data_IF_837179596675
#
_entry.id   IF_837179596675
#
_cell.length_a   1.000
_cell.length_b   1.000
_cell.length_c   1.000
_cell.angle_alpha   90.00
_cell.angle_beta   90.00
_cell.angle_gamma   90.00
#
_symmetry.space_group_name_H-M   'P 1'
#
loop_
_entity.id
_entity.type
_entity.pdbx_description
1 polymer ?
#
# COMPACT_ATOMS: atom_id res chain seq x y z
N UNK A 1 10.23 -5.28 5.88
CA UNK A 1 8.85 -4.83 6.10
C UNK A 1 8.45 -3.44 5.36
N UNK A 2 7.59 -3.75 4.24
CA UNK A 2 7.26 -2.92 3.72
C UNK A 2 5.66 -3.19 3.51
N UNK A 3 5.14 -1.85 3.61
CA UNK A 3 3.50 -1.34 3.25
C UNK A 3 3.41 -1.57 1.73
N UNK A 4 2.20 -1.81 1.32
CA UNK A 4 2.55 -1.91 -0.14
C UNK A 4 0.79 -1.22 -0.45
N UNK A 5 1.08 0.07 -0.91
CA UNK A 5 -0.02 0.75 -1.94
C UNK A 5 -0.34 0.72 -3.29
N UNK A 6 -1.62 1.02 -3.30
CA UNK A 6 -2.18 0.98 -4.84
C UNK A 6 -1.37 0.87 -6.20
N UNK A 7 -0.83 2.19 -6.02
CA UNK A 7 0.41 2.91 -7.43
C UNK A 7 0.92 1.73 -7.72
N UNK A 8 2.01 1.38 -6.10
CA UNK A 8 2.91 0.84 -6.33
C UNK A 8 3.13 -0.43 -6.88
N UNK A 9 2.05 -1.02 -6.44
CA UNK A 9 2.06 -2.21 -6.29
C UNK A 9 1.55 -2.87 -7.60
N UNK A 10 0.89 -2.12 -8.63
CA UNK A 10 0.46 -1.99 -9.49
C UNK A 10 1.33 -2.25 -10.78
N UNK A 11 2.48 -0.63 -10.21
CA UNK A 11 3.86 -0.22 -11.23
C UNK A 11 4.53 -1.49 -10.88
N UNK A 12 4.38 -2.05 -9.96
CA UNK A 12 5.22 -3.51 -9.77
C UNK A 12 5.22 -4.77 -10.81
N UNK A 13 3.59 -4.90 -11.03
CA UNK A 13 3.20 -5.93 -11.13
C UNK A 13 2.87 -6.16 -13.27
N UNK A 14 2.78 -4.20 -13.61
CA UNK A 14 2.60 -4.42 -15.01
C UNK A 14 3.55 -4.18 -15.60
N UNK A 15 4.17 -4.81 -16.53
CA UNK A 15 5.78 -3.83 -17.06
C UNK A 15 5.25 -2.20 -17.84
N UNK A 16 4.49 -2.16 -18.30
CA UNK A 16 3.98 -1.10 -18.94
C UNK A 16 3.73 0.00 -17.86
N UNK A 17 3.63 0.20 -16.92
CA UNK A 17 3.32 0.50 -16.09
C UNK A 17 4.26 1.96 -15.79
N UNK A 18 4.33 3.13 -15.53
CA UNK A 18 5.62 4.13 -15.09
C UNK A 18 6.40 3.77 -13.79
N UNK A 19 7.31 3.69 -14.08
CA UNK A 19 8.47 3.05 -13.22
C UNK A 19 8.71 1.54 -12.59
N UNK A 20 7.87 0.89 -13.58
CA UNK A 20 7.73 -0.68 -13.11
C UNK A 20 9.06 -1.10 -12.83
N UNK A 21 10.19 -1.34 -13.33
CA UNK A 21 11.77 -1.94 -13.00
C UNK A 21 11.89 -1.27 -11.55
N UNK A 22 11.83 0.57 -10.81
CA UNK A 22 11.91 0.41 -9.74
C UNK A 22 10.87 -0.05 -8.81
N UNK A 23 9.66 -0.15 -9.20
CA UNK A 23 9.00 -0.51 -7.99
C UNK A 23 8.93 -2.01 -7.64
N UNK A 24 9.18 -2.90 -9.29
CA UNK A 24 9.51 -4.45 -8.98
C UNK A 24 10.72 -4.88 -7.72
N UNK A 25 11.67 -3.81 -8.31
CA UNK A 25 13.10 -3.96 -7.38
C UNK A 25 12.76 -3.50 -6.27
N UNK A 26 12.28 -2.75 -5.76
CA UNK A 26 11.85 -2.32 -4.76
C UNK A 26 10.87 -3.20 -3.50
N UNK A 27 9.96 -3.94 -4.25
CA UNK A 27 9.38 -5.11 -3.99
C UNK A 27 9.95 -6.45 -3.56
N UNK A 28 10.93 -7.15 -4.58
CA UNK A 28 11.50 -7.69 -4.32
C UNK A 28 12.56 -7.99 -3.17
N UNK A 29 13.21 -6.49 -3.07
CA UNK A 29 14.28 -6.00 -2.38
C UNK A 29 13.77 -6.34 -1.01
N UNK A 30 12.84 -5.72 -0.44
CA UNK A 30 12.04 -5.42 0.46
C UNK A 30 12.47 -7.30 1.64
N UNK A 31 12.79 -7.14 2.54
CA UNK A 31 12.38 -8.15 3.72
C UNK A 31 10.97 -8.34 4.09
N UNK A 32 10.73 -9.70 3.63
CA UNK A 32 9.37 -10.18 4.53
C UNK A 32 9.05 -9.57 5.63
N UNK A 33 7.81 -9.83 6.37
CA UNK A 33 6.59 -9.37 5.30
C UNK A 33 6.23 -8.22 4.48
N UNK A 34 5.71 -8.42 3.41
CA UNK A 34 5.01 -7.62 2.76
C UNK A 34 3.78 -7.15 2.92
N UNK A 35 3.24 -6.01 3.70
CA UNK A 35 1.80 -5.65 4.02
C UNK A 35 0.95 -5.10 3.11
N UNK A 36 -0.23 -5.83 3.40
CA UNK A 36 -0.95 -5.16 2.79
C UNK A 36 -2.11 -5.08 3.31
N UNK A 37 -3.03 -3.67 2.83
CA UNK A 37 -4.50 -3.41 3.58
C UNK A 37 -5.41 -4.05 2.98
N UNK A 38 -7.04 -4.24 3.61
CA UNK A 38 -8.17 -5.13 2.88
C UNK A 38 -8.24 -4.02 2.00
N UNK A 39 -8.62 -2.90 2.40
CA UNK A 39 -8.95 -1.56 1.44
C UNK A 39 -7.89 -1.97 0.05
N UNK A 40 -6.37 -1.58 0.52
CA UNK A 40 -5.61 -1.54 -0.89
C UNK A 40 -5.73 -3.19 -1.48
N UNK A 41 -6.07 -3.91 -1.07
CA UNK A 41 -6.27 -5.48 -1.74
C UNK A 41 -7.21 -5.50 -3.17
N UNK A 42 -8.68 -4.58 -2.45
CA UNK A 42 -10.14 -4.38 -2.71
C UNK A 42 -9.41 -3.70 -4.23
N UNK A 43 -8.87 -2.53 -4.30
CA UNK A 43 -8.63 -1.33 -4.85
C UNK A 43 -7.54 -2.17 -6.61
N UNK A 44 -6.36 -2.63 -5.63
CA UNK A 44 -5.53 -3.95 -6.38
C UNK A 44 -6.43 -4.54 -7.48
N UNK A 45 -7.49 -5.46 -6.98
CA UNK A 45 -7.81 -6.88 -7.25
C UNK A 45 -8.88 -6.17 -8.35
N UNK A 46 -9.47 -5.02 -8.33
CA UNK A 46 -10.41 -4.53 -8.94
C UNK A 46 -9.64 -3.74 -10.66
N UNK A 47 -8.43 -3.14 -10.04
CA UNK A 47 -7.67 -2.51 -11.29
C UNK A 47 -6.73 -3.69 -11.95
N UNK A 48 -6.09 -4.64 -11.33
CA UNK A 48 -5.77 -5.48 -12.12
C UNK A 48 -6.68 -6.69 -13.01
N UNK A 49 -7.88 -6.53 -12.64
CA UNK A 49 -9.56 -6.94 -13.09
C UNK A 49 -9.08 -6.40 -14.67
N UNK A 50 -9.45 -4.88 -14.61
CA UNK A 50 -9.33 -3.87 -15.43
C UNK A 50 -8.34 -4.04 -16.70
N UNK A 51 -7.30 -4.06 -16.29
CA UNK A 51 -6.00 -4.24 -16.96
C UNK A 51 -5.40 -5.38 -17.56
N UNK A 52 -5.63 -6.31 -16.91
CA UNK A 52 -5.06 -7.62 -17.22
C UNK A 52 -6.28 -8.61 -17.74
N UNK A 53 -7.29 -8.53 -17.04
CA UNK A 53 -8.80 -9.47 -17.40
C UNK A 53 -8.96 -10.44 -15.87
N UNK A 54 -9.80 -10.95 -15.66
CA UNK A 54 -10.60 -11.81 -14.59
C UNK A 54 -9.31 -12.69 -14.27
N UNK A 55 -8.64 -13.55 -15.46
CA UNK A 55 -7.52 -14.32 -15.14
C UNK A 55 -6.29 -13.48 -14.23
N UNK A 56 -6.21 -12.86 -14.96
CA UNK A 56 -5.22 -11.69 -14.08
C UNK A 56 -5.37 -11.56 -12.34
N UNK A 57 -6.87 -11.36 -12.60
CA UNK A 57 -7.38 -11.00 -10.67
C UNK A 57 -6.93 -12.55 -9.72
N UNK A 58 -7.12 -13.79 -10.79
CA UNK A 58 -6.99 -14.98 -10.15
C UNK A 58 -6.00 -15.01 -9.87
N UNK A 59 -4.97 -14.97 -10.70
CA UNK A 59 -3.52 -14.87 -10.35
C UNK A 59 -3.16 -14.12 -9.09
N UNK A 60 -3.22 -12.94 -9.05
CA UNK A 60 -2.95 -12.24 -7.97
C UNK A 60 -3.58 -12.64 -6.75
N UNK A 61 -4.77 -12.86 -6.77
CA UNK A 61 -5.76 -13.38 -5.22
C UNK A 61 -4.97 -14.60 -5.06
N UNK A 62 -4.51 -15.60 -6.08
CA UNK A 62 -3.66 -16.38 -5.52
C UNK A 62 -2.27 -16.72 -4.92
N UNK A 63 -2.00 -15.41 -5.00
CA UNK A 63 -0.75 -15.06 -4.12
C UNK A 63 -0.77 -14.31 -3.01
N UNK A 64 -1.64 -13.52 -2.73
CA UNK A 64 -2.17 -13.50 -1.03
C UNK A 64 -3.02 -14.64 -0.72
N UNK A 65 -4.08 -15.57 -1.39
CA UNK A 65 -3.96 -16.84 -0.93
C UNK A 65 -2.57 -18.02 0.11
N UNK A 66 -1.27 -17.57 -1.06
CA UNK A 66 -0.55 -18.17 -0.85
C UNK A 66 0.77 -17.43 0.27
N UNK A 67 0.37 -16.71 0.18
CA UNK A 67 0.80 -15.74 1.74
C UNK A 67 1.94 -14.73 1.38
N UNK A 68 2.25 -14.84 -0.28
CA UNK A 68 2.94 -13.65 -0.45
C UNK A 68 2.97 -12.25 0.34
N UNK A 69 2.23 -12.05 0.29
CA UNK A 69 1.95 -11.18 1.27
C UNK A 69 1.32 -11.34 2.20
N UNK A 70 1.70 -10.70 3.63
CA UNK A 70 0.72 -10.45 4.63
C UNK A 70 -0.62 -9.62 4.52
N UNK A 71 -2.19 -9.93 4.32
CA UNK A 71 -2.61 -9.43 4.34
C UNK A 71 -3.28 -9.14 5.90
N UNK A 72 -3.22 -7.50 6.44
CA UNK A 72 -3.48 -6.84 7.64
C UNK A 72 -4.94 -7.33 8.03
N UNK A 73 -5.95 -7.57 9.39
CA UNK A 73 -6.45 -7.54 9.75
C UNK A 73 -6.83 -6.21 10.11
N UNK A 74 -7.99 -5.58 10.06
CA UNK A 74 -8.60 -3.82 9.79
C UNK A 74 -9.85 -4.62 10.84
N UNK A 75 -10.01 -3.85 12.08
CA UNK A 75 -11.36 -4.26 12.64
C UNK A 75 -12.05 -2.64 12.69
N UNK A 76 -12.90 -2.38 13.60
CA UNK A 76 -13.35 -0.97 14.04
C UNK A 76 -12.75 -0.06 14.42
N UNK A 77 -11.80 -0.86 15.60
CA UNK A 77 -10.68 0.61 16.08
C UNK A 77 -9.81 0.89 15.32
N UNK A 78 -9.53 0.03 14.49
CA UNK A 78 -8.50 0.54 13.11
C UNK A 78 -9.46 1.39 12.31
N UNK A 79 -10.36 1.24 12.16
CA UNK A 79 -11.29 2.21 10.77
C UNK A 79 -11.11 3.58 11.72
N UNK A 80 -11.71 3.58 13.28
CA UNK A 80 -11.81 4.80 13.94
C UNK A 80 -10.74 5.63 13.88
N UNK A 81 -9.34 5.01 13.68
CA UNK A 81 -8.48 5.24 13.74
C UNK A 81 -7.50 6.23 12.51
N UNK A 82 -8.17 5.47 11.45
CA UNK A 82 -8.37 6.08 10.03
C UNK A 82 -9.39 7.27 9.91
N UNK A 83 -10.14 7.05 10.16
CA UNK A 83 -11.08 7.87 10.33
C UNK A 83 -10.87 9.17 11.16
N UNK A 84 -9.75 9.51 12.12
CA UNK A 84 -9.13 10.51 12.53
C UNK A 84 -7.96 10.62 11.50
N UNK A 85 -7.41 9.88 11.22
CA UNK A 85 -6.31 10.69 9.87
C UNK A 85 -6.70 11.32 8.95
N UNK A 86 -8.00 11.18 8.21
CA UNK A 86 -8.78 11.27 7.48
C UNK A 86 -9.43 12.72 7.50
N UNK A 87 -9.95 12.82 8.91
CA UNK A 87 -10.66 13.71 9.24
C UNK A 87 -9.42 15.07 9.37
N UNK A 88 -7.78 14.52 10.01
CA UNK A 88 -6.89 15.74 10.10
C UNK A 88 -6.09 15.87 8.79
N UNK A 89 -6.35 14.97 7.62
CA UNK A 89 -5.88 15.50 6.59
C UNK A 89 -6.74 15.97 5.35
N UNK A 90 -8.05 16.05 5.75
CA UNK A 90 -9.20 16.03 4.90
C UNK A 90 -8.96 17.11 3.50
N UNK A 91 -8.14 18.15 3.81
CA UNK A 91 -8.08 18.77 2.91
C UNK A 91 -7.08 18.58 1.77
N UNK A 92 -6.73 17.29 2.35
CA UNK A 92 -4.87 16.99 1.20
C UNK A 92 -6.41 15.67 -0.01
N UNK A 93 -7.32 15.58 0.86
CA UNK A 93 -8.23 14.41 -0.11
C UNK A 93 -7.87 13.09 0.07
N UNK A 94 -6.97 12.21 1.53
CA UNK A 94 -6.36 11.15 2.05
C UNK A 94 -7.91 10.52 2.35
N UNK A 95 -7.72 9.28 1.70
CA UNK A 95 -8.81 8.10 1.30
C UNK A 95 -8.44 7.13 2.56
N UNK A 96 -9.67 5.86 2.63
CA UNK A 96 -9.39 4.97 3.54
C UNK A 96 -8.26 4.45 3.05
N UNK A 97 -7.88 3.77 1.93
CA UNK A 97 -6.57 2.82 1.53
C UNK A 97 -5.51 3.51 2.24
N UNK A 98 -5.20 4.84 1.93
CA UNK A 98 -4.39 5.50 2.34
C UNK A 98 -4.14 5.53 3.58
N UNK A 99 -4.97 6.04 4.43
CA UNK A 99 -5.17 6.30 6.10
C UNK A 99 -4.78 4.74 6.20
N UNK A 100 -5.75 3.89 6.00
CA UNK A 100 -5.35 2.30 6.63
C UNK A 100 -3.54 1.82 6.93
N UNK A 101 -2.91 2.34 5.51
CA UNK A 101 -1.51 2.18 5.34
C UNK A 101 -0.66 2.74 7.04
N UNK A 102 -1.17 4.42 6.88
CA UNK A 102 -0.59 4.96 8.07
C UNK A 102 -1.01 4.01 9.56
N UNK A 103 -2.25 3.64 9.84
CA UNK A 103 -2.59 3.26 10.98
C UNK A 103 -1.99 1.32 11.02
N UNK A 104 -1.42 1.16 9.75
CA UNK A 104 -0.92 -0.49 9.97
C UNK A 104 0.66 0.03 9.86
N UNK A 105 0.89 1.20 9.65
CA UNK A 105 2.85 0.98 10.07
C UNK A 105 2.70 1.43 11.50
N UNK A 106 1.64 2.22 12.37
CA UNK A 106 1.98 2.07 14.19
C UNK A 106 1.94 0.48 14.51
N UNK A 107 1.13 -0.28 14.05
CA UNK A 107 0.63 -2.14 14.49
C UNK A 107 2.25 -2.51 13.90
N UNK A 108 2.69 -2.17 12.96
CA UNK A 108 3.73 -3.42 12.28
C UNK A 108 4.90 -2.51 12.57
N UNK A 109 5.44 -1.19 12.88
CA UNK A 109 6.66 -0.66 13.18
C UNK A 109 7.57 -0.03 12.48
N UNK A 110 6.50 -0.28 11.06
CA UNK A 110 7.43 -0.10 9.76
C UNK A 110 6.62 1.13 8.82
N UNK A 111 7.73 2.08 8.67
CA UNK A 111 7.92 3.37 8.08
C UNK A 111 7.62 3.60 6.38
N UNK A 112 8.40 2.52 5.94
CA UNK A 112 8.78 1.96 4.43
C UNK A 112 6.99 1.78 3.42
N UNK A 113 6.60 2.33 2.97
CA UNK A 113 5.59 2.23 1.95
C UNK A 113 6.06 2.23 0.55
N UNK A 114 5.74 1.07 -0.63
CA UNK A 114 5.42 1.41 -1.65
C UNK A 114 4.87 1.69 -2.56
N UNK A 115 4.63 2.98 -2.67
CA UNK A 115 3.42 4.08 -3.70
C UNK A 115 4.80 4.76 -4.84
N UNK A 116 3.45 5.37 -5.97
CA UNK A 116 4.16 6.58 -6.53
C UNK A 116 3.61 7.88 -6.06
N UNK A 117 2.41 7.61 -4.98
CA UNK A 117 1.81 8.87 -4.32
C UNK A 117 2.90 9.77 -3.46
N UNK A 118 3.47 10.12 -3.69
CA UNK A 118 4.47 11.26 -3.11
C UNK A 118 3.64 12.21 -2.50
N UNK A 119 2.41 12.63 -2.72
CA UNK A 119 1.47 14.15 -2.52
C UNK A 119 1.00 13.74 -0.64
N UNK A 120 0.42 12.33 -0.95
CA UNK A 120 -0.15 11.89 0.50
C UNK A 120 1.04 11.52 1.46
N UNK A 121 1.67 10.78 0.59
CA UNK A 121 2.85 10.30 2.12
C UNK A 121 3.59 10.74 2.39
N UNK A 122 4.00 12.12 1.54
CA UNK A 122 4.93 13.09 2.03
C UNK A 122 4.02 13.70 2.67
N UNK A 123 3.11 14.25 3.01
CA UNK A 123 1.91 14.98 3.79
C UNK A 123 1.81 13.92 5.28
N UNK A 124 0.94 13.08 5.24
CA UNK A 124 1.11 11.85 6.27
C UNK A 124 1.84 11.71 6.82
N UNK A 125 2.01 12.28 8.31
CA UNK A 125 2.69 11.40 9.48
C UNK A 125 2.33 10.30 10.49
N UNK A 126 2.70 9.04 9.93
CA UNK A 126 2.65 7.53 10.55
C UNK A 126 2.38 7.61 12.18
N UNK A 127 3.29 8.68 13.08
CA UNK A 127 3.55 8.43 14.16
C UNK A 127 4.15 9.56 14.56
N UNK A 128 4.06 10.49 16.02
CA UNK A 128 4.76 11.55 16.35
C UNK A 128 6.55 11.26 15.95
N UNK A 129 6.77 12.68 15.32
CA UNK A 129 8.30 12.28 14.59
C UNK A 129 9.18 11.40 13.56
N UNK A 130 7.42 11.45 12.50
CA UNK A 130 7.83 9.93 11.85
C UNK A 130 7.76 10.14 10.49
N UNK A 131 8.59 9.84 9.68
CA UNK A 131 7.98 10.56 8.49
C UNK A 131 7.69 8.78 7.46
N UNK A 132 7.06 8.84 6.41
CA UNK A 132 6.99 7.46 5.31
C UNK A 132 8.52 8.04 4.32
N UNK A 133 9.07 6.52 4.46
CA UNK A 133 10.33 6.52 3.69
C UNK A 133 9.37 5.81 2.23
N UNK A 134 9.20 6.47 1.31
CA UNK A 134 8.53 6.12 0.20
C UNK A 134 9.13 5.54 -1.17
N UNK A 135 9.42 4.67 -0.90
CA UNK A 135 9.89 3.64 -2.40
C UNK A 135 8.84 3.84 -4.00
N UNK A 136 9.81 3.40 -5.10
CA UNK A 136 11.63 3.48 -4.75
C UNK A 136 11.62 5.30 -4.82
N UNK A 137 11.21 5.94 -4.53
CA UNK A 137 11.55 7.37 -4.60
C UNK A 137 12.78 7.76 -3.62
N UNK A 138 12.63 7.04 -2.46
CA UNK A 138 13.61 7.37 -1.10
C UNK A 138 14.67 6.30 -1.35
N UNK A 139 14.58 5.17 -2.11
CA UNK A 139 15.54 4.34 -2.11
C UNK A 139 16.82 4.22 -2.92
#
# INVERSE_FOLDING_TARGET
LILVDTSGILSALFPDQNRHHECAQALLSATPPRIISPFVLAEVAYLVQKFGGVDAEILFLAEIGRRAYELAAFDEDDVEDARQIIHKYRTLGVGLADASIAVLSKRYDTFDVLTLDERHFRAIRPAPRKNFRILPADG
#
